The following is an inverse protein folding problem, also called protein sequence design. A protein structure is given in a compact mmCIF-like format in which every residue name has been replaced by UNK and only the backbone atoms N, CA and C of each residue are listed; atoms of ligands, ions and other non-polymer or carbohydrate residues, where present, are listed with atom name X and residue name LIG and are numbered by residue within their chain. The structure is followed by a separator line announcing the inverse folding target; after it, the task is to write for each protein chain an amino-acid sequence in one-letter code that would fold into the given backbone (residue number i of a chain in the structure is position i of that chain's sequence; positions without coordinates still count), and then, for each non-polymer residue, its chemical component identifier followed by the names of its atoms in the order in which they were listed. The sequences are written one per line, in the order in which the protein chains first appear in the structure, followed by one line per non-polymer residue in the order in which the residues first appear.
data_IF_809691700846
#
_entry.id   IF_809691700846
#
_cell.length_a   1.000
_cell.length_b   1.000
_cell.length_c   1.000
_cell.angle_alpha   90.00
_cell.angle_beta   90.00
_cell.angle_gamma   90.00
#
_symmetry.space_group_name_H-M   'P 1'
#
loop_
_entity.id
_entity.type
_entity.pdbx_description
1 polymer ?
#
# COMPACT_ATOMS: atom_id res chain seq x y z
N UNK A 1 37.45 -25.93 20.59
CA UNK A 1 37.26 -25.38 19.69
C UNK A 1 37.90 -24.37 19.70
N UNK A 2 38.21 -23.97 18.62
CA UNK A 2 39.18 -23.02 17.90
C UNK A 2 39.08 -21.21 18.05
N UNK A 3 39.61 -20.31 18.53
CA UNK A 3 39.66 -18.91 18.26
C UNK A 3 38.98 -18.89 16.88
N UNK A 4 39.33 -19.62 15.50
CA UNK A 4 39.04 -19.18 14.78
C UNK A 4 37.42 -19.30 14.33
N UNK A 5 36.91 -20.70 15.06
CA UNK A 5 35.88 -21.05 15.11
C UNK A 5 34.66 -20.42 15.93
N UNK A 6 35.12 -19.83 17.04
CA UNK A 6 34.27 -18.54 18.07
C UNK A 6 34.70 -17.26 16.43
N UNK A 7 35.29 -17.00 16.24
CA UNK A 7 35.02 -15.67 15.63
C UNK A 7 34.31 -15.95 14.01
N UNK A 8 34.14 -16.64 13.81
CA UNK A 8 33.31 -17.22 12.53
C UNK A 8 31.94 -17.77 13.15
N UNK A 9 31.81 -18.35 14.34
CA UNK A 9 30.50 -18.30 14.92
C UNK A 9 29.54 -16.95 15.61
N UNK A 10 30.83 -15.92 16.28
CA UNK A 10 29.92 -14.76 15.98
C UNK A 10 29.58 -13.64 14.88
N UNK A 11 30.60 -14.31 14.09
CA UNK A 11 30.27 -13.38 12.68
C UNK A 11 28.93 -13.78 12.21
N UNK A 12 28.64 -14.88 12.21
CA UNK A 12 27.38 -15.74 12.11
C UNK A 12 26.55 -15.30 12.59
N UNK A 13 26.72 -14.97 13.80
CA UNK A 13 25.20 -14.77 14.60
C UNK A 13 24.76 -13.12 14.19
N UNK A 14 26.17 -12.46 13.81
CA UNK A 14 25.87 -11.23 13.90
C UNK A 14 25.27 -11.03 12.52
N UNK A 15 25.63 -11.57 11.35
CA UNK A 15 24.93 -11.60 10.00
C UNK A 15 23.58 -12.15 10.13
N UNK A 16 22.92 -13.21 11.08
CA UNK A 16 21.80 -13.81 11.14
C UNK A 16 20.54 -12.53 11.76
N UNK A 17 21.37 -11.75 12.92
CA UNK A 17 20.68 -10.71 13.16
C UNK A 17 20.49 -9.39 12.26
N UNK A 18 21.64 -9.22 11.28
CA UNK A 18 21.23 -8.17 10.43
C UNK A 18 20.02 -8.65 9.19
N UNK A 19 20.38 -10.01 9.41
CA UNK A 19 19.63 -10.39 7.79
C UNK A 19 18.06 -10.29 8.09
N UNK A 20 17.73 -10.83 9.62
CA UNK A 20 16.70 -11.03 10.43
C UNK A 20 15.81 -9.57 10.56
N UNK A 21 16.50 -8.55 10.99
CA UNK A 21 16.54 -7.00 11.02
C UNK A 21 15.62 -6.31 9.75
N UNK A 22 16.77 -7.05 8.84
CA UNK A 22 16.35 -6.07 7.59
C UNK A 22 14.85 -6.84 7.05
N UNK A 23 14.75 -8.44 7.30
CA UNK A 23 13.37 -8.86 6.81
C UNK A 23 12.60 -8.11 7.58
N UNK A 24 12.55 -7.73 8.49
CA UNK A 24 11.02 -7.35 9.64
C UNK A 24 11.32 -5.68 8.62
N UNK A 25 12.07 -4.79 8.83
CA UNK A 25 12.17 -3.92 7.95
C UNK A 25 10.97 -3.40 6.37
N UNK A 26 11.64 -4.47 5.54
CA UNK A 26 10.88 -5.02 4.93
C UNK A 26 9.67 -5.22 4.58
N UNK A 27 9.26 -5.81 5.84
CA UNK A 27 7.65 -6.26 5.77
C UNK A 27 7.08 -5.23 6.39
N UNK A 28 7.33 -4.55 7.80
CA UNK A 28 6.98 -3.31 7.57
C UNK A 28 6.71 -2.13 6.50
N UNK A 29 7.58 -1.85 5.83
CA UNK A 29 7.01 -0.92 4.67
C UNK A 29 6.33 -1.50 3.88
N UNK A 30 6.44 -2.60 3.09
CA UNK A 30 5.63 -3.49 2.30
C UNK A 30 4.34 -3.02 2.84
N UNK A 31 3.61 -3.42 4.26
CA UNK A 31 2.84 -3.42 4.93
C UNK A 31 2.03 -2.10 5.34
N UNK A 32 3.17 -0.87 5.13
CA UNK A 32 2.74 0.43 5.09
C UNK A 32 2.07 0.83 4.14
N UNK A 33 2.69 0.45 2.71
CA UNK A 33 2.78 1.12 1.70
C UNK A 33 1.63 0.62 1.18
N UNK A 34 1.39 -0.98 1.33
CA UNK A 34 -0.19 -1.12 0.61
C UNK A 34 -1.50 -0.52 2.04
N UNK A 35 -0.90 -0.57 2.93
CA UNK A 35 -2.45 0.08 3.83
C UNK A 35 -2.73 1.39 3.36
N UNK A 36 -1.55 2.22 3.00
CA UNK A 36 -1.35 3.44 2.66
C UNK A 36 -2.28 3.96 1.15
N UNK A 37 -2.00 2.81 0.27
CA UNK A 37 -2.59 2.39 -1.05
C UNK A 37 -4.24 2.27 -1.27
N UNK A 38 -4.10 1.28 -0.56
CA UNK A 38 -5.78 0.61 -0.18
C UNK A 38 -6.52 1.71 0.57
N UNK A 39 -6.33 2.51 1.65
CA UNK A 39 -6.70 3.85 2.43
C UNK A 39 -7.13 5.01 1.10
N UNK A 40 -6.10 5.46 0.55
CA UNK A 40 -5.99 5.94 -0.25
C UNK A 40 -7.19 6.07 -1.63
N UNK A 41 -7.21 4.72 -2.12
CA UNK A 41 -7.91 4.07 -2.92
C UNK A 41 -9.36 4.06 -2.63
N UNK A 42 -9.39 3.77 -1.15
CA UNK A 42 -11.21 3.58 -0.49
C UNK A 42 -11.69 5.05 -0.63
N UNK A 43 -10.63 5.96 -0.02
CA UNK A 43 -11.18 7.58 0.20
C UNK A 43 -11.54 8.19 -1.19
N UNK A 44 -10.42 7.57 -2.18
CA UNK A 44 -11.37 8.00 -3.31
C UNK A 44 -12.64 7.33 -4.08
N UNK A 45 -12.64 6.56 -3.97
CA UNK A 45 -13.84 5.56 -3.82
C UNK A 45 -15.18 6.69 -3.65
N UNK A 46 -15.36 6.75 -2.22
CA UNK A 46 -16.36 6.99 -1.24
C UNK A 46 -16.67 8.53 -2.01
N UNK A 47 -15.86 9.28 -2.11
CA UNK A 47 -15.48 10.25 -2.56
C UNK A 47 -16.39 10.48 -4.00
N UNK A 48 -15.78 9.55 -5.13
CA UNK A 48 -16.65 9.81 -6.50
C UNK A 48 -18.34 9.57 -6.11
N UNK A 49 -18.10 8.20 -4.77
CA UNK A 49 -19.93 8.13 -4.87
C UNK A 49 -20.71 9.16 -3.93
N UNK A 50 -20.01 9.99 -3.51
CA UNK A 50 -20.47 11.35 -2.30
C UNK A 50 -21.10 12.15 -3.98
N UNK A 51 -20.05 12.44 -4.91
CA UNK A 51 -20.37 13.29 -5.37
C UNK A 51 -21.43 13.05 -6.50
N UNK A 52 -21.41 12.07 -7.13
CA UNK A 52 -22.25 11.37 -7.64
C UNK A 52 -23.66 11.19 -7.39
N UNK A 53 -23.48 11.12 -6.33
CA UNK A 53 -24.98 11.26 -4.93
C UNK A 53 -25.63 12.65 -5.25
N UNK A 54 -24.32 13.71 -5.06
CA UNK A 54 -24.98 15.28 -5.03
C UNK A 54 -25.18 15.79 -6.38
N UNK A 55 -25.32 14.36 -7.38
CA UNK A 55 -25.85 14.46 -8.94
C UNK A 55 -24.34 15.57 -9.22
N UNK A 56 -23.15 15.67 -9.36
CA UNK A 56 -22.19 16.03 -10.21
C UNK A 56 -22.15 14.59 -11.50
N UNK A 57 -21.73 15.43 -12.77
CA UNK A 57 -21.91 14.39 -13.84
C UNK A 57 -20.45 14.03 -13.90
N UNK A 58 -20.36 12.92 -14.42
CA UNK A 58 -18.73 11.99 -14.36
C UNK A 58 -18.21 12.58 -15.41
N UNK A 59 -17.75 13.50 -16.32
CA UNK A 59 -17.13 14.25 -16.19
C UNK A 59 -16.36 15.83 -15.40
N UNK A 60 -16.94 16.03 -15.03
CA UNK A 60 -16.96 16.78 -13.69
C UNK A 60 -16.68 16.02 -12.38
N UNK A 61 -17.00 14.94 -11.97
CA UNK A 61 -15.98 14.12 -11.12
C UNK A 61 -14.47 13.46 -11.48
N UNK A 62 -14.86 13.49 -12.42
CA UNK A 62 -13.45 12.66 -13.24
C UNK A 62 -12.29 13.93 -12.96
N UNK A 63 -12.41 15.28 -13.30
CA UNK A 63 -11.78 16.15 -13.44
C UNK A 63 -11.12 16.33 -11.97
N UNK A 64 -12.15 16.48 -10.81
CA UNK A 64 -11.71 16.96 -9.56
C UNK A 64 -11.04 15.59 -8.82
N UNK A 65 -11.48 14.24 -9.42
CA UNK A 65 -10.84 13.13 -9.11
C UNK A 65 -9.88 12.59 -9.73
N UNK A 66 -9.33 13.66 -10.43
CA UNK A 66 -8.23 13.25 -11.44
C UNK A 66 -8.00 11.75 -11.90
N UNK A 67 -9.05 11.48 -12.62
CA UNK A 67 -9.74 10.14 -12.76
C UNK A 67 -9.97 10.22 -13.93
N UNK A 68 -9.81 8.88 -14.91
CA UNK A 68 -10.62 8.98 -16.45
C UNK A 68 -12.19 9.40 -16.25
N UNK A 69 -13.28 9.76 -16.77
CA UNK A 69 -14.66 8.74 -16.85
C UNK A 69 -14.93 7.40 -16.85
N UNK A 70 -14.10 6.86 -17.38
CA UNK A 70 -13.97 5.54 -17.35
C UNK A 70 -14.00 4.46 -15.78
N UNK A 71 -13.03 4.80 -15.40
CA UNK A 71 -12.15 5.06 -13.76
C UNK A 71 -13.87 5.55 -13.13
N UNK A 72 -14.35 6.44 -13.26
CA UNK A 72 -15.35 7.03 -12.71
C UNK A 72 -16.41 6.24 -12.61
N UNK A 73 -16.73 5.59 -13.78
CA UNK A 73 -17.89 5.11 -13.89
C UNK A 73 -18.03 3.47 -13.38
N UNK A 74 -16.54 3.26 -13.18
CA UNK A 74 -16.70 1.91 -12.90
C UNK A 74 -16.60 1.72 -11.03
N UNK A 75 -16.04 2.97 -10.26
CA UNK A 75 -16.39 2.98 -8.99
C UNK A 75 -18.10 3.52 -8.97
N UNK A 76 -18.68 3.82 -9.86
CA UNK A 76 -19.87 4.15 -10.06
C UNK A 76 -20.90 3.18 -10.08
N UNK A 77 -20.01 1.94 -10.70
CA UNK A 77 -21.22 0.71 -11.46
C UNK A 77 -21.00 -0.41 -10.96
N UNK A 78 -19.79 -0.09 -9.83
CA UNK A 78 -19.03 -1.57 -8.89
C UNK A 78 -19.31 -0.71 -7.81
N UNK A 79 -20.49 -1.01 -6.95
CA UNK A 79 -20.59 -0.46 -6.01
C UNK A 79 -19.43 -1.46 -4.97
N UNK A 80 -18.61 -2.44 -5.11
CA UNK A 80 -18.28 -3.29 -4.72
C UNK A 80 -18.16 -3.36 -2.95
N UNK A 81 -18.65 -3.61 -1.85
CA UNK A 81 -18.46 -3.99 -0.66
C UNK A 81 -18.08 -3.19 0.42
#
# INVERSE_FOLDING_TARGET
MSDTDMVHYFQSLEKKEADELNRLYNAEDKGLAKGKAEGEAQKQRKMVKSMHAEGLDIATIARIAKLSEAEVQQIIDNPAE
#
